data_IF_109697263125
#
_entry.id   IF_109697263125
#
_cell.length_a   1.000
_cell.length_b   1.000
_cell.length_c   1.000
_cell.angle_alpha   90.00
_cell.angle_beta   90.00
_cell.angle_gamma   90.00
#
_symmetry.space_group_name_H-M   'P 1'
#
loop_
_entity.id
_entity.type
_entity.pdbx_description
1 polymer ?
#
# COMPACT_ATOMS: atom_id res chain seq x y z
N UNK A 1 -9.78 8.03 27.46
CA UNK A 1 -9.00 6.95 27.15
C UNK A 1 -9.45 6.17 26.07
N UNK A 2 -10.45 6.12 25.31
CA UNK A 2 -10.54 4.92 23.74
C UNK A 2 -10.06 5.67 22.42
N UNK A 3 -10.45 6.92 22.61
CA UNK A 3 -9.92 8.41 21.09
C UNK A 3 -8.27 8.01 21.11
N UNK A 4 -7.55 8.59 22.59
CA UNK A 4 -6.33 8.82 22.59
C UNK A 4 -5.70 7.86 22.14
N UNK A 5 -5.66 6.25 22.86
CA UNK A 5 -4.94 5.13 21.96
C UNK A 5 -5.74 5.10 20.87
N UNK A 6 -6.72 5.02 20.04
CA UNK A 6 -7.12 5.03 18.69
C UNK A 6 -6.14 6.04 17.84
N UNK A 7 -6.11 7.43 18.06
CA UNK A 7 -4.93 8.32 17.27
C UNK A 7 -3.41 7.75 17.85
N UNK A 8 -3.27 7.38 18.63
CA UNK A 8 -1.80 6.84 19.20
C UNK A 8 -1.13 5.64 18.00
N UNK A 9 -2.02 4.80 17.90
CA UNK A 9 -2.84 3.82 16.91
C UNK A 9 -2.43 3.99 15.59
N UNK A 10 -3.34 5.37 15.56
CA UNK A 10 -3.63 5.87 14.28
C UNK A 10 -1.87 6.60 13.89
N UNK A 11 -1.06 7.17 14.26
CA UNK A 11 -0.40 7.37 14.39
C UNK A 11 1.41 6.60 14.27
N UNK A 12 1.30 5.63 15.50
CA UNK A 12 2.07 4.68 14.98
C UNK A 12 1.93 3.96 13.16
N UNK A 13 0.85 4.06 12.96
CA UNK A 13 0.48 3.19 11.60
C UNK A 13 0.97 4.49 10.46
N UNK A 14 1.25 5.68 10.78
CA UNK A 14 1.62 6.73 10.21
C UNK A 14 0.40 7.56 9.16
N UNK A 15 -1.04 7.36 9.63
CA UNK A 15 -1.97 7.83 9.70
C UNK A 15 -2.31 9.63 9.59
N UNK A 16 -2.06 9.97 11.18
CA UNK A 16 -2.16 10.71 11.73
C UNK A 16 -0.33 11.18 12.04
N UNK A 17 -0.38 12.49 12.47
CA UNK A 17 0.76 12.75 12.74
C UNK A 17 0.44 14.35 13.92
N UNK A 18 1.12 14.35 14.75
CA UNK A 18 1.02 15.19 15.93
C UNK A 18 1.31 16.29 15.45
N UNK A 19 1.04 17.60 15.07
CA UNK A 19 1.01 18.88 15.02
C UNK A 19 1.07 19.71 16.72
N UNK A 20 2.15 20.41 16.58
CA UNK A 20 2.32 21.46 18.12
C UNK A 20 1.11 22.39 17.70
N UNK A 21 0.16 22.44 19.13
CA UNK A 21 -0.67 23.38 18.60
C UNK A 21 -2.05 23.44 18.28
N UNK A 22 -1.90 21.91 17.27
CA UNK A 22 -3.62 21.77 16.36
C UNK A 22 -3.41 20.22 16.49
N UNK A 23 -2.80 19.65 18.04
CA UNK A 23 -3.53 17.93 18.09
C UNK A 23 -2.82 16.73 16.93
N UNK A 24 -3.79 15.79 16.79
CA UNK A 24 -3.28 14.74 15.97
C UNK A 24 -3.94 15.11 14.68
N UNK A 25 -3.78 15.39 13.35
CA UNK A 25 -3.80 15.91 11.96
C UNK A 25 -3.77 15.19 11.27
N UNK A 26 -4.39 14.32 9.92
CA UNK A 26 -4.71 13.28 8.78
C UNK A 26 -3.08 14.13 8.41
N UNK A 27 -2.31 12.36 8.20
CA UNK A 27 -1.30 12.73 7.66
C UNK A 27 -1.88 12.53 6.06
N UNK A 28 -1.25 13.82 5.40
CA UNK A 28 -1.46 13.63 3.62
C UNK A 28 -0.37 12.57 3.13
N UNK A 29 -0.95 11.86 2.74
CA UNK A 29 -0.15 10.50 1.54
C UNK A 29 -0.11 11.26 0.04
N UNK A 30 1.12 11.72 0.00
CA UNK A 30 1.95 11.80 -0.95
C UNK A 30 1.94 11.18 -1.71
N UNK A 31 2.08 11.60 -3.91
CA UNK A 31 2.40 10.21 -4.58
C UNK A 31 3.60 10.09 -4.68
N UNK A 32 4.82 10.72 -3.97
CA UNK A 32 6.25 10.27 -3.53
C UNK A 32 6.02 9.16 -2.13
N UNK A 33 5.29 9.39 -1.71
CA UNK A 33 5.10 8.12 -0.43
C UNK A 33 4.72 6.94 -1.18
N UNK A 34 3.26 6.77 -2.19
CA UNK A 34 3.21 5.66 -2.73
C UNK A 34 4.09 5.24 -3.41
N UNK A 35 5.21 5.97 -4.11
CA UNK A 35 5.95 5.60 -5.26
C UNK A 35 7.40 4.32 -4.35
N UNK A 36 7.80 4.92 -3.10
CA UNK A 36 8.37 4.62 -2.04
C UNK A 36 7.96 2.65 -1.46
N UNK A 37 6.66 2.85 -1.45
CA UNK A 37 5.78 1.56 -1.28
C UNK A 37 6.05 0.07 -2.31
N UNK A 38 5.58 0.63 -3.78
CA UNK A 38 5.90 -0.41 -4.76
C UNK A 38 6.65 -1.37 -4.48
N UNK A 39 8.27 -0.75 -4.71
CA UNK A 39 9.27 -1.33 -4.44
C UNK A 39 9.27 -2.44 -3.62
N UNK A 40 8.87 -2.17 -1.81
CA UNK A 40 8.92 -2.82 -0.64
C UNK A 40 7.89 -3.60 -0.97
N UNK A 41 6.28 -3.82 -1.50
CA UNK A 41 5.44 -4.23 -1.46
C UNK A 41 6.29 -5.57 -2.89
N UNK A 42 6.61 -5.15 -4.04
CA UNK A 42 7.32 -6.21 -4.62
C UNK A 42 8.07 -6.96 -3.87
N UNK A 43 8.56 -6.62 -2.99
CA UNK A 43 9.23 -7.71 -2.47
C UNK A 43 8.96 -8.69 -1.54
N UNK A 44 7.96 -8.10 -1.00
CA UNK A 44 7.42 -8.64 0.46
C UNK A 44 6.37 -9.95 -0.78
N UNK A 45 5.45 -9.05 -1.14
CA UNK A 45 4.82 -10.21 -1.93
C UNK A 45 5.32 -11.50 -3.16
N UNK A 46 6.30 -11.07 -3.69
CA UNK A 46 6.85 -11.51 -4.52
C UNK A 46 7.43 -13.03 -3.39
N UNK A 47 8.14 -12.61 -2.66
CA UNK A 47 8.85 -13.65 -1.99
C UNK A 47 7.14 -14.65 -1.22
N UNK A 48 5.68 -13.89 -0.64
CA UNK A 48 4.79 -14.48 -0.16
C UNK A 48 4.00 -15.44 -1.44
N UNK A 49 4.30 -15.17 -2.83
CA UNK A 49 3.75 -15.78 -4.06
C UNK A 49 4.88 -17.08 -4.27
N UNK A 50 5.99 -16.46 -3.75
CA UNK A 50 7.12 -17.99 -3.93
C UNK A 50 6.59 -19.20 -2.90
N UNK A 51 6.53 -18.79 -1.54
CA UNK A 51 5.89 -19.53 -0.78
C UNK A 51 4.93 -20.11 -0.77
N UNK A 52 3.69 -19.49 -1.34
CA UNK A 52 2.50 -19.80 -1.36
C UNK A 52 2.28 -20.62 -2.55
N UNK A 53 3.14 -20.91 -3.62
CA UNK A 53 3.32 -21.53 -4.67
C UNK A 53 2.98 -23.42 -4.51
N UNK A 54 3.75 -23.27 -3.57
CA UNK A 54 3.96 -25.33 -2.31
C UNK A 54 2.83 -25.41 -1.73
N UNK A 55 2.11 -23.74 -1.16
CA UNK A 55 1.64 -24.61 0.22
C UNK A 55 0.08 -24.08 -0.12
N UNK A 56 -0.39 -23.26 -1.11
CA UNK A 56 -1.91 -23.16 -1.35
C UNK A 56 -2.43 -24.87 -1.70
N UNK A 57 -3.75 -25.24 -0.69
CA UNK A 57 -4.74 -26.30 -1.23
C UNK A 57 -5.32 -25.81 -2.27
N UNK A 58 -6.12 -26.78 -2.71
CA UNK A 58 -7.39 -26.81 -3.97
C UNK A 58 -7.99 -25.65 -3.55
N UNK A 59 -8.67 -25.40 -1.92
CA UNK A 59 -9.45 -24.42 -1.63
C UNK A 59 -9.03 -23.18 -1.86
N UNK A 60 -8.04 -23.06 -1.42
CA UNK A 60 -7.21 -21.36 -1.49
C UNK A 60 -7.05 -21.21 -2.96
N UNK A 61 -6.50 -22.02 -3.87
CA UNK A 61 -6.86 -21.71 -5.32
C UNK A 61 -8.15 -21.16 -5.87
N UNK A 62 -8.81 -22.10 -5.46
CA UNK A 62 -10.74 -21.93 -5.79
C UNK A 62 -10.46 -20.37 -5.25
N UNK A 63 -10.47 -19.94 -3.99
CA UNK A 63 -10.72 -19.32 -3.09
C UNK A 63 -10.01 -17.41 -4.59
N UNK A 64 -8.90 -18.22 -4.82
CA UNK A 64 -8.33 -17.11 -5.59
C UNK A 64 -9.05 -16.69 -6.96
N UNK A 65 -9.73 -17.64 -7.31
CA UNK A 65 -10.39 -17.77 -8.49
C UNK A 65 -11.34 -17.11 -8.42
N UNK A 66 -12.55 -17.50 -7.10
CA UNK A 66 -13.62 -16.75 -6.59
C UNK A 66 -13.06 -15.05 -6.75
N UNK A 67 -12.46 -14.88 -6.52
CA UNK A 67 -11.98 -13.06 -5.99
C UNK A 67 -11.56 -12.24 -7.37
N UNK A 68 -10.97 -13.08 -8.46
CA UNK A 68 -10.55 -12.49 -9.76
C UNK A 68 -12.59 -12.37 -10.04
N UNK A 69 -12.96 -13.43 -10.16
CA UNK A 69 -14.51 -13.35 -10.83
C UNK A 69 -14.92 -12.45 -10.04
N UNK A 70 -14.95 -12.12 -8.96
CA UNK A 70 -15.88 -11.13 -8.18
C UNK A 70 -15.13 -9.73 -8.65
N UNK A 71 -13.55 -9.58 -8.41
CA UNK A 71 -13.78 -8.11 -8.93
C UNK A 71 -13.96 -7.92 -10.68
N UNK A 72 -13.50 -8.81 -11.30
CA UNK A 72 -14.57 -8.77 -12.83
C UNK A 72 -15.79 -7.82 -12.88
N UNK A 73 -16.72 -8.50 -11.84
CA UNK A 73 -17.73 -8.01 -11.91
C UNK A 73 -18.08 -6.96 -10.93
N UNK A 74 -17.47 -7.00 -10.15
CA UNK A 74 -17.44 -5.02 -9.56
C UNK A 74 -16.58 -4.48 -10.50
N UNK A 75 -16.12 -4.52 -11.09
CA UNK A 75 -15.32 -3.31 -12.30
C UNK A 75 -16.47 -3.36 -13.35
N UNK A 76 -17.27 -4.43 -13.81
CA UNK A 76 -18.01 -3.91 -14.96
C UNK A 76 -19.12 -3.08 -14.79
N UNK A 77 -19.44 -3.14 -13.07
CA UNK A 77 -20.27 -1.61 -12.66
C UNK A 77 -20.24 -0.73 -12.34
N UNK A 78 -18.52 -0.67 -12.17
CA UNK A 78 -17.68 0.74 -11.97
C UNK A 78 -17.88 0.65 -10.16
N UNK A 79 -17.98 -0.35 -9.83
CA UNK A 79 -17.88 0.01 -7.81
C UNK A 79 -16.08 -0.07 -7.66
N UNK A 80 -15.57 0.59 -7.36
CA UNK A 80 -14.22 0.66 -7.07
C UNK A 80 -14.37 0.08 -5.59
N UNK A 81 -15.00 0.24 -4.79
CA UNK A 81 -15.09 0.19 -3.17
C UNK A 81 -14.89 -1.74 -3.60
N UNK A 82 -15.82 -2.40 -3.99
CA UNK A 82 -15.81 -3.84 -4.00
C UNK A 82 -14.85 -4.42 -4.57
N UNK A 83 -13.90 -3.44 -6.20
CA UNK A 83 -13.15 -3.68 -6.47
C UNK A 83 -11.80 -3.93 -5.74
N UNK A 84 -11.31 -3.14 -4.77
CA UNK A 84 -10.44 -2.99 -4.35
C UNK A 84 -10.55 -4.12 -2.81
N UNK A 85 -11.72 -3.89 -2.61
CA UNK A 85 -11.66 -5.00 -1.54
C UNK A 85 -11.51 -6.18 -1.69
N UNK A 86 -11.97 -7.05 -2.92
CA UNK A 86 -11.57 -8.21 -3.70
C UNK A 86 -9.76 -8.15 -4.13
N UNK A 87 -8.99 -6.97 -4.17
CA UNK A 87 -7.88 -7.15 -4.45
C UNK A 87 -7.34 -7.49 -3.38
N UNK A 88 -7.51 -6.64 -2.35
CA UNK A 88 -6.64 -6.73 -1.48
C UNK A 88 -6.88 -8.01 -0.51
N UNK A 89 -8.54 -8.56 -0.84
CA UNK A 89 -8.48 -10.11 -0.05
C UNK A 89 -7.62 -11.48 -1.17
N UNK A 90 -7.40 -11.15 -2.57
CA UNK A 90 -6.57 -11.57 -3.24
C UNK A 90 -4.76 -11.85 -2.17
N UNK A 91 -4.84 -10.42 -2.56
CA UNK A 91 -3.34 -10.43 -1.79
C UNK A 91 -3.49 -10.91 -0.28
N UNK A 92 -3.90 -10.59 0.56
CA UNK A 92 -3.87 -11.15 1.50
C UNK A 92 -3.73 -12.60 1.49
N UNK A 93 -5.16 -13.22 0.78
CA UNK A 93 -4.81 -14.44 0.87
C UNK A 93 -3.80 -15.13 0.16
N UNK A 94 -2.74 -14.83 -0.47
CA UNK A 94 -1.42 -15.13 -0.90
C UNK A 94 -0.30 -15.29 0.14
N UNK A 95 -0.57 -14.00 0.78
CA UNK A 95 0.25 -13.77 1.98
C UNK A 95 0.33 -14.62 3.27
N UNK A 96 -0.85 -14.68 3.47
CA UNK A 96 -1.79 -15.64 4.60
C UNK A 96 -0.89 -17.30 4.18
N UNK A 97 -1.24 -17.56 2.86
CA UNK A 97 -0.81 -19.02 2.16
C UNK A 97 0.85 -18.86 2.60
N UNK A 98 1.54 -17.90 2.23
CA UNK A 98 3.08 -18.11 2.65
C UNK A 98 3.38 -18.82 3.72
N UNK A 99 2.68 -18.46 5.19
CA UNK A 99 3.27 -19.17 6.69
C UNK A 99 4.17 -18.14 6.76
N UNK A 100 4.79 -17.03 6.59
CA UNK A 100 5.25 -16.50 6.93
C UNK A 100 4.53 -15.21 7.96
N UNK A 101 4.46 -15.33 9.02
CA UNK A 101 3.86 -14.41 10.10
C UNK A 101 4.69 -13.31 10.32
N UNK A 102 5.68 -13.07 9.86
CA UNK A 102 6.76 -11.40 10.38
C UNK A 102 6.41 -10.92 8.84
N UNK A 103 6.35 -11.88 7.70
CA UNK A 103 5.87 -10.83 6.31
C UNK A 103 4.87 -10.41 6.75
N UNK A 104 3.62 -11.20 6.61
CA UNK A 104 2.36 -10.75 6.86
C UNK A 104 2.12 -9.71 7.51
N UNK A 105 2.59 -9.45 8.93
CA UNK A 105 2.99 -8.34 9.93
C UNK A 105 3.18 -7.00 9.09
N UNK A 106 4.64 -6.87 8.44
CA UNK A 106 4.80 -5.98 7.86
C UNK A 106 4.16 -5.83 6.33
N UNK A 107 3.60 -6.34 5.89
CA UNK A 107 2.66 -6.47 4.63
C UNK A 107 1.70 -5.73 5.55
N UNK A 108 0.73 -5.94 6.66
CA UNK A 108 -0.40 -5.31 7.13
C UNK A 108 0.16 -3.81 7.13
N UNK A 109 1.44 -3.76 7.48
CA UNK A 109 1.94 -2.08 7.89
C UNK A 109 1.80 -1.05 6.74
N UNK A 110 1.98 -1.92 5.47
CA UNK A 110 2.01 -1.09 3.95
C UNK A 110 0.54 -0.73 3.85
N UNK A 111 -0.76 -0.55 4.08
CA UNK A 111 -1.87 -0.61 4.39
C UNK A 111 -2.32 -0.46 2.34
N UNK A 112 -2.37 -1.44 1.87
CA UNK A 112 -2.60 -1.42 0.75
C UNK A 112 -3.77 -1.17 0.35
N UNK A 113 -4.88 -1.68 0.89
CA UNK A 113 -5.96 -0.66 0.53
C UNK A 113 -6.29 0.61 0.25
N UNK A 114 -5.77 1.55 0.97
CA UNK A 114 -5.60 3.06 0.11
C UNK A 114 -4.06 2.94 -0.54
N UNK A 115 -3.25 2.34 -0.57
CA UNK A 115 -2.43 2.59 -1.67
C UNK A 115 -3.10 2.41 -3.27
N UNK A 116 -3.76 1.24 -3.42
CA UNK A 116 -4.72 0.88 -4.64
C UNK A 116 -5.68 1.83 -4.31
N UNK A 117 -6.12 2.07 -3.81
CA UNK A 117 -7.58 3.32 -3.85
C UNK A 117 -6.57 4.46 -4.70
N UNK A 118 -5.68 4.98 -3.98
CA UNK A 118 -4.77 6.20 -5.13
C UNK A 118 -4.91 5.56 -6.06
N UNK A 119 -3.84 4.56 -6.57
CA UNK A 119 -3.53 4.32 -8.07
C UNK A 119 -4.91 4.22 -8.54
N UNK A 120 -5.83 3.34 -8.30
CA UNK A 120 -7.25 3.58 -9.08
C UNK A 120 -7.55 5.03 -9.53
N UNK A 121 -7.49 5.62 -8.11
CA UNK A 121 -8.26 7.29 -8.27
C UNK A 121 -7.32 7.70 -9.30
N UNK A 122 -6.04 8.06 -9.68
CA UNK A 122 -4.69 8.59 -10.34
C UNK A 122 -4.55 7.98 -11.62
N UNK A 123 -4.97 6.12 -11.88
CA UNK A 123 -4.40 5.96 -13.36
C UNK A 123 -5.32 6.19 -14.04
N UNK A 124 -4.91 5.96 -15.10
CA UNK A 124 -5.89 5.98 -16.13
C UNK A 124 -6.28 4.52 -16.66
N UNK A 125 -5.95 3.77 -16.17
CA UNK A 125 -6.65 2.30 -16.14
C UNK A 125 -7.59 1.89 -16.03
N UNK A 126 -8.69 1.64 -16.37
CA UNK A 126 -10.02 0.73 -16.30
C UNK A 126 -9.94 -0.28 -15.17
N UNK A 127 -11.26 -0.57 -14.19
CA UNK A 127 -11.31 -1.58 -13.29
C UNK A 127 -10.84 -2.74 -14.05
N UNK A 128 -11.33 -3.04 -15.01
CA UNK A 128 -11.69 -4.30 -15.74
C UNK A 128 -9.70 -4.85 -16.17
N UNK A 129 -9.00 -3.46 -16.76
CA UNK A 129 -7.84 -3.81 -16.74
C UNK A 129 -6.96 -4.66 -15.70
N UNK A 130 -7.29 -3.27 -14.40
CA UNK A 130 -7.39 -3.85 -13.27
C UNK A 130 -7.04 -5.10 -12.47
N UNK A 131 -8.40 -5.66 -12.64
CA UNK A 131 -8.77 -7.11 -12.21
C UNK A 131 -8.52 -8.10 -13.09
N UNK A 132 -7.96 -7.91 -14.56
CA UNK A 132 -7.37 -8.84 -15.85
C UNK A 132 -5.98 -9.19 -14.65
N UNK A 133 -5.07 -7.97 -14.93
CA UNK A 133 -3.44 -8.56 -14.36
C UNK A 133 -3.39 -9.05 -12.73
N UNK A 134 -4.29 -9.59 -12.36
CA UNK A 134 -4.40 -10.96 -11.26
C UNK A 134 -4.02 -12.16 -12.15
N UNK A 135 -4.79 -12.39 -12.75
CA UNK A 135 -5.21 -13.73 -13.57
C UNK A 135 -3.43 -14.29 -14.25
N UNK A 136 -1.91 -13.41 -14.48
CA UNK A 136 -1.24 -14.42 -14.63
C UNK A 136 -0.13 -14.66 -13.31
N UNK A 137 -1.06 -13.96 -12.08
CA UNK A 137 -0.38 -14.41 -10.51
C UNK A 137 -0.58 -15.85 -10.44
N UNK A 138 -2.12 -16.04 -10.44
CA UNK A 138 -3.00 -17.01 -10.19
C UNK A 138 -2.87 -18.53 -11.14
N UNK A 139 -1.84 -18.08 -12.30
CA UNK A 139 -1.65 -19.43 -13.52
C UNK A 139 -0.34 -19.48 -12.61
N UNK A 140 0.83 -18.77 -12.02
CA UNK A 140 2.03 -19.43 -11.74
C UNK A 140 1.49 -20.23 -10.36
N UNK A 141 0.58 -19.74 -9.64
CA UNK A 141 -0.05 -20.13 -8.28
C UNK A 141 -0.30 -21.85 -8.38
N UNK A 142 -1.15 -22.05 -9.45
CA UNK A 142 -1.84 -22.74 -10.33
C UNK A 142 -0.17 -23.99 -10.64
N UNK A 143 0.53 -23.31 -11.25
CA UNK A 143 1.47 -24.40 -11.92
C UNK A 143 2.37 -25.17 -11.15
N UNK A 144 2.21 -24.27 -9.08
CA UNK A 144 3.27 -24.93 -8.72
C UNK A 144 4.64 -24.54 -8.85
N UNK A 145 4.65 -23.45 -9.60
CA UNK A 145 6.03 -23.05 -9.90
C UNK A 145 6.65 -21.76 -8.94
N UNK A 146 7.20 -21.80 -8.16
CA UNK A 146 7.88 -20.85 -6.78
C UNK A 146 8.23 -19.78 -8.07
N UNK A 147 9.58 -19.76 -8.61
CA UNK A 147 9.70 -18.67 -8.95
C UNK A 147 8.93 -18.15 -10.40
N UNK A 148 8.19 -18.56 -11.02
CA UNK A 148 7.24 -17.66 -11.84
C UNK A 148 6.03 -17.21 -10.83
N UNK A 149 6.20 -17.69 -9.43
CA UNK A 149 4.96 -17.11 -8.85
C UNK A 149 5.78 -15.80 -8.19
N UNK A 150 6.74 -15.74 -7.94
CA UNK A 150 7.59 -14.44 -7.20
C UNK A 150 7.18 -13.36 -8.74
N UNK A 151 8.07 -14.07 -9.69
CA UNK A 151 8.09 -13.18 -11.15
C UNK A 151 6.94 -12.39 -11.41
N UNK A 152 5.88 -13.25 -11.32
CA UNK A 152 4.53 -12.52 -11.18
C UNK A 152 3.63 -11.83 -10.83
N UNK A 153 4.04 -12.08 -9.77
CA UNK A 153 3.62 -11.23 -8.26
C UNK A 153 5.06 -9.89 -8.07
N UNK A 154 5.75 -10.02 -8.28
CA UNK A 154 6.76 -8.54 -8.50
C UNK A 154 6.29 -7.61 -9.73
N UNK A 155 6.24 -8.39 -10.92
CA UNK A 155 5.53 -7.36 -11.94
C UNK A 155 4.57 -6.98 -11.84
N UNK A 156 3.57 -7.53 -11.05
CA UNK A 156 2.18 -7.43 -10.53
C UNK A 156 2.19 -5.74 -10.10
N UNK A 157 2.77 -6.01 -9.26
CA UNK A 157 3.21 -4.97 -8.32
C UNK A 157 3.70 -3.67 -8.70
N UNK A 158 4.83 -3.72 -9.46
CA UNK A 158 5.75 -3.10 -9.79
C UNK A 158 5.07 -2.07 -11.07
N UNK A 159 4.44 -2.39 -12.04
CA UNK A 159 3.45 -2.07 -13.12
C UNK A 159 2.79 -0.72 -12.34
N UNK A 160 1.63 -0.99 -11.74
CA UNK A 160 0.98 0.00 -10.98
C UNK A 160 1.95 1.61 -10.61
N UNK A 161 3.01 0.67 -10.08
CA UNK A 161 4.24 1.98 -9.28
C UNK A 161 4.54 2.52 -11.01
N UNK A 162 5.04 2.26 -11.50
CA UNK A 162 5.23 2.87 -12.86
C UNK A 162 4.04 3.82 -13.63
N UNK A 163 3.35 3.32 -13.85
CA UNK A 163 1.81 4.04 -13.91
C UNK A 163 1.99 5.39 -13.39
N UNK A 164 2.05 5.15 -11.92
CA UNK A 164 2.18 6.04 -11.07
C UNK A 164 3.35 7.27 -11.23
N UNK A 165 4.33 6.74 -11.37
CA UNK A 165 5.88 7.32 -11.90
C UNK A 165 5.87 8.34 -13.15
N UNK A 166 4.88 7.68 -14.31
CA UNK A 166 4.85 8.34 -15.48
C UNK A 166 3.69 9.57 -15.42
N UNK A 167 2.83 9.16 -14.70
CA UNK A 167 1.39 10.01 -14.30
C UNK A 167 2.30 11.20 -13.85
N UNK A 168 3.26 11.38 -13.00
CA UNK A 168 3.67 12.43 -11.97
C UNK A 168 5.11 13.05 -13.21
N UNK A 169 5.76 12.30 -13.44
CA UNK A 169 6.88 13.08 -14.87
C UNK A 169 5.96 13.96 -15.64
N UNK A 170 4.94 13.75 -16.23
CA UNK A 170 3.75 14.46 -16.99
C UNK A 170 3.37 15.74 -16.63
N UNK A 171 3.01 15.64 -15.21
CA UNK A 171 2.90 16.67 -14.56
C UNK A 171 3.93 17.71 -13.87
N UNK A 172 5.18 17.42 -13.94
CA UNK A 172 6.37 18.28 -13.85
C UNK A 172 6.73 18.29 -12.09
N UNK A 173 5.85 17.35 -11.09
CA UNK A 173 6.08 17.74 -10.09
C UNK A 173 7.67 17.16 -9.83
N UNK A 174 7.93 17.33 -8.84
CA UNK A 174 9.83 16.99 -8.51
C UNK A 174 9.50 16.38 -7.68
N UNK A 175 10.59 15.22 -8.50
CA UNK A 175 10.61 13.41 -7.81
C UNK A 175 11.38 13.55 -6.60
N UNK A 176 10.99 13.26 -5.56
CA UNK A 176 12.06 12.38 -4.53
C UNK A 176 12.21 14.05 -3.38
N UNK A 177 11.96 14.58 -3.00
CA UNK A 177 12.34 15.31 -2.12
C UNK A 177 11.55 14.20 -0.85
N UNK A 178 13.31 14.48 0.08
CA UNK A 178 13.39 13.14 1.29
C UNK A 178 12.24 13.86 2.04
N UNK A 179 10.72 13.58 3.60
CA UNK A 179 10.17 13.46 4.18
C UNK A 179 11.13 14.51 5.08
N UNK A 180 10.94 15.91 5.45
CA UNK A 180 12.09 16.82 6.25
C UNK A 180 12.21 15.72 7.28
N UNK A 181 13.38 16.15 7.86
CA UNK A 181 13.84 14.83 9.19
C UNK A 181 12.96 15.56 10.41
N UNK A 182 12.25 14.34 11.33
CA UNK A 182 11.76 14.48 12.38
C UNK A 182 12.50 16.11 13.69
N UNK A 183 11.50 16.83 13.49
CA UNK A 183 11.81 17.98 14.32
C UNK A 183 12.55 17.25 15.78
N UNK A 184 13.79 17.46 15.63
CA UNK A 184 14.69 17.08 17.30
C UNK A 184 14.33 17.94 18.02
N UNK A 185 14.22 17.76 19.42
CA UNK A 185 13.30 18.20 20.86
C UNK A 185 14.26 20.04 21.11
N UNK A 186 15.58 19.81 20.19
CA UNK A 186 16.69 21.19 20.32
C UNK A 186 16.05 22.12 19.27
N UNK A 187 15.70 22.07 18.36
CA UNK A 187 15.23 22.75 17.50
C UNK A 187 13.47 23.69 18.19
N UNK A 188 12.69 22.86 18.97
CA UNK A 188 12.25 23.41 19.91
C UNK A 188 11.81 24.51 20.78
N UNK A 189 13.03 24.34 21.31
CA UNK A 189 14.04 25.06 22.14
C UNK A 189 13.81 26.35 21.45
N UNK A 190 14.80 26.43 20.54
CA UNK A 190 15.04 27.58 19.89
C UNK A 190 14.21 28.74 19.42
N UNK A 191 12.63 27.64 18.81
CA UNK A 191 11.93 28.57 18.76
C UNK A 191 11.31 29.02 19.74
N UNK A 192 11.07 28.44 20.93
CA UNK A 192 10.29 28.95 22.51
C UNK A 192 10.89 30.14 22.78
N UNK A 193 12.33 30.42 22.38
CA UNK A 193 13.50 31.45 22.95
C UNK A 193 13.08 32.74 22.19
N UNK A 194 12.81 32.44 20.87
CA UNK A 194 12.30 34.03 19.67
C UNK A 194 11.17 34.51 20.37
N UNK A 195 10.09 33.71 20.60
CA UNK A 195 8.68 33.97 20.81
C UNK A 195 8.62 35.04 22.30
N UNK A 196 9.52 34.47 23.40
CA UNK A 196 9.58 34.60 24.25
C UNK A 196 10.10 36.45 24.32
N UNK A 197 11.05 36.28 23.32
CA UNK A 197 12.15 37.83 23.41
C UNK A 197 11.00 38.75 22.64
N UNK A 198 10.19 38.74 21.70
CA UNK A 198 9.11 39.59 21.18
C UNK A 198 8.18 40.16 21.71
N UNK A 199 7.89 38.97 23.30
CA UNK A 199 6.61 40.02 24.05
C UNK A 199 7.27 40.90 25.61
N UNK A 200 8.76 41.06 25.27
CA UNK A 200 9.27 41.86 26.11
C UNK A 200 9.81 42.84 25.95
N UNK A 201 9.39 43.07 24.49
CA UNK A 201 10.08 45.18 23.60
C UNK A 201 8.60 45.71 23.62
#
# INVERSE_FOLDING_TARGET
>A
APVREALRDLELLGFVVSAPFRGSVVREVSTSDLLQIYPIRAVLEGLAAREAATRLDTAGLKKLEGLIASMRKAAARGDVRATIADDFAFHLTIVEASGNWLLKQFWERLRLAITTFLTVSQSHHSLIEIAERHAPVLRALKARDPEAAERAMRRHIEEPGEWMAQALGADGAPVLQAPPPPVTRQQTAVARRRTNQTKRR
#
